data_IF_199291927457
#
_entry.id   IF_199291927457
#
_cell.length_a   1.000
_cell.length_b   1.000
_cell.length_c   1.000
_cell.angle_alpha   90.00
_cell.angle_beta   90.00
_cell.angle_gamma   90.00
#
_symmetry.space_group_name_H-M   'P 1'
#
loop_
_entity.id
_entity.type
_entity.pdbx_description
1 polymer ?
#
# COMPACT_ATOMS: atom_id res chain seq x y z
N UNK A 1 -2.19 -24.10 10.19
CA UNK A 1 -1.69 -22.73 10.51
C UNK A 1 -2.54 -21.54 10.41
N UNK A 2 -3.51 -20.90 10.81
CA UNK A 2 -4.45 -20.39 10.54
C UNK A 2 -3.30 -18.34 10.33
N UNK A 3 -2.56 -18.39 9.12
CA UNK A 3 -2.73 -17.16 8.81
C UNK A 3 -3.31 -16.18 8.89
N UNK A 4 -2.80 -15.35 10.05
CA UNK A 4 -3.15 -13.97 9.99
C UNK A 4 -3.16 -13.14 9.21
N UNK A 5 -3.70 -13.38 8.02
CA UNK A 5 -4.55 -12.84 6.56
C UNK A 5 -5.09 -11.33 6.86
N UNK A 6 -5.15 -11.40 8.00
CA UNK A 6 -5.43 -9.83 8.33
C UNK A 6 -4.43 -8.64 8.74
N UNK A 7 -3.41 -9.22 8.61
CA UNK A 7 -2.22 -8.00 9.08
C UNK A 7 -1.59 -7.46 7.91
N UNK A 8 -1.70 -8.12 6.98
CA UNK A 8 -1.35 -7.77 5.55
C UNK A 8 -2.01 -6.30 4.98
N UNK A 9 -3.06 -6.61 5.10
CA UNK A 9 -4.08 -5.58 5.08
C UNK A 9 -3.37 -3.75 4.98
N UNK A 10 -2.92 -3.95 6.69
CA UNK A 10 -2.71 -2.74 7.81
C UNK A 10 -2.28 -2.32 7.53
N UNK A 11 -0.39 -2.94 6.59
CA UNK A 11 0.65 -1.98 6.58
C UNK A 11 0.94 -1.17 5.41
N UNK A 12 -0.24 -0.64 4.47
CA UNK A 12 0.36 -0.04 3.27
C UNK A 12 -0.46 1.40 3.81
N UNK A 13 -1.35 1.61 4.64
CA UNK A 13 -1.98 2.76 5.38
C UNK A 13 -1.33 3.67 6.75
N UNK A 14 -0.24 2.98 7.31
CA UNK A 14 -0.24 3.66 8.11
C UNK A 14 1.32 4.44 7.95
N UNK A 15 2.07 4.34 7.51
CA UNK A 15 3.20 4.81 7.13
C UNK A 15 3.33 6.17 5.78
N UNK A 16 2.26 6.09 5.00
CA UNK A 16 2.22 7.38 3.93
C UNK A 16 2.37 8.51 4.31
N UNK A 17 1.78 8.64 5.66
CA UNK A 17 1.52 10.38 5.68
C UNK A 17 2.34 11.05 6.39
N UNK A 18 3.64 10.28 7.28
CA UNK A 18 4.22 11.03 7.70
C UNK A 18 5.77 10.95 6.42
N UNK A 19 5.76 10.34 5.34
CA UNK A 19 6.61 9.84 4.43
C UNK A 19 6.29 10.61 3.31
N UNK A 20 4.91 10.99 3.05
CA UNK A 20 4.26 12.12 1.74
C UNK A 20 4.39 13.69 2.70
N UNK A 21 3.98 14.13 3.88
CA UNK A 21 3.84 15.18 4.50
C UNK A 21 5.71 15.54 4.45
N UNK A 22 6.65 14.98 5.01
CA UNK A 22 7.20 15.30 4.63
C UNK A 22 8.21 15.61 3.30
N UNK A 23 7.73 14.61 2.11
CA UNK A 23 8.05 15.24 0.40
C UNK A 23 7.20 15.91 0.32
N UNK A 24 5.91 16.58 0.59
CA UNK A 24 5.18 17.71 0.31
C UNK A 24 5.59 19.03 0.58
N UNK A 25 6.29 19.18 2.50
CA UNK A 25 6.24 19.80 2.49
C UNK A 25 7.67 20.40 2.36
N UNK A 26 8.97 19.42 1.69
CA UNK A 26 10.19 20.06 1.07
C UNK A 26 10.18 20.49 -0.47
N UNK A 27 8.51 19.75 -1.31
CA UNK A 27 8.51 19.97 -2.52
C UNK A 27 6.81 20.53 -2.71
N UNK A 28 6.66 21.31 -2.92
CA UNK A 28 5.28 21.83 -3.19
C UNK A 28 3.88 21.05 -4.56
N UNK A 29 4.34 19.72 -4.39
CA UNK A 29 3.30 19.08 -5.56
C UNK A 29 2.09 18.55 -5.07
N UNK A 30 1.09 19.07 -5.43
CA UNK A 30 -0.07 18.70 -5.05
C UNK A 30 -0.62 17.82 -6.38
N UNK A 31 0.41 16.83 -6.62
CA UNK A 31 0.04 15.78 -7.65
C UNK A 31 0.89 14.83 -7.47
N UNK A 32 0.04 13.05 -7.48
CA UNK A 32 1.39 12.70 -7.76
C UNK A 32 2.74 12.64 -8.72
N UNK A 33 3.54 12.38 -7.91
CA UNK A 33 5.30 12.30 -8.95
C UNK A 33 5.51 10.98 -8.95
N UNK A 34 6.53 10.60 -9.34
CA UNK A 34 7.23 9.20 -9.83
C UNK A 34 8.18 9.10 -8.40
N UNK A 35 8.21 10.09 -7.70
CA UNK A 35 9.05 10.20 -6.27
C UNK A 35 8.35 9.46 -5.07
N UNK A 36 7.44 10.17 -4.86
CA UNK A 36 5.79 9.75 -3.93
C UNK A 36 5.49 8.47 -4.58
N UNK A 37 5.40 7.63 -5.84
CA UNK A 37 4.84 6.26 -5.89
C UNK A 37 5.93 5.44 -5.63
N UNK A 38 7.38 5.83 -6.05
CA UNK A 38 8.81 4.84 -5.44
C UNK A 38 8.57 5.19 -3.73
N UNK A 39 8.79 6.34 -3.25
CA UNK A 39 8.95 5.93 -1.56
C UNK A 39 7.88 5.18 -1.06
N UNK A 40 6.25 5.16 -1.74
CA UNK A 40 5.19 4.47 -1.50
C UNK A 40 5.29 3.03 -1.87
N UNK A 41 5.75 2.96 -2.20
CA UNK A 41 5.96 0.88 -2.87
C UNK A 41 6.89 0.83 -1.66
N UNK A 42 7.84 1.33 -1.91
CA UNK A 42 9.45 0.85 -0.78
C UNK A 42 8.81 0.98 -0.05
N UNK A 43 8.01 1.92 0.73
CA UNK A 43 7.83 1.76 2.31
C UNK A 43 6.33 0.39 2.74
N UNK A 44 5.64 0.52 1.32
CA UNK A 44 4.99 -0.75 1.36
C UNK A 44 5.71 -2.11 2.01
N UNK A 45 6.92 -2.38 0.62
CA UNK A 45 8.07 -3.49 0.84
C UNK A 45 8.23 -3.39 2.26
N UNK A 46 8.78 -2.18 3.08
CA UNK A 46 9.11 -2.29 4.35
C UNK A 46 8.33 -2.89 5.38
N UNK A 47 7.08 -2.38 5.22
CA UNK A 47 5.94 -2.75 5.82
C UNK A 47 5.31 -4.04 5.81
N UNK A 48 5.66 -4.51 4.71
CA UNK A 48 5.17 -5.65 4.58
C UNK A 48 5.87 -7.10 5.59
N UNK A 49 7.09 -6.47 6.06
CA UNK A 49 7.53 -7.49 6.83
C UNK A 49 8.04 -8.79 6.39
N UNK A 50 7.95 -9.29 7.03
CA UNK A 50 8.12 -11.17 6.74
C UNK A 50 8.03 -11.47 5.33
N UNK A 51 6.42 -11.15 5.07
CA UNK A 51 6.20 -10.89 3.47
C UNK A 51 7.11 -10.68 2.27
N UNK A 52 7.81 -9.82 2.96
CA UNK A 52 8.55 -9.22 1.51
C UNK A 52 9.56 -9.65 1.73
N UNK A 53 9.96 -10.87 2.99
CA UNK A 53 11.40 -11.12 2.94
C UNK A 53 11.21 -12.75 2.27
N UNK A 54 9.89 -13.36 2.30
CA UNK A 54 9.66 -14.47 2.37
C UNK A 54 9.50 -14.63 0.72
N UNK A 55 7.92 -13.79 0.11
CA UNK A 55 8.11 -13.54 -0.53
C UNK A 55 8.15 -12.39 -1.92
N UNK A 56 9.46 -12.06 -1.71
CA UNK A 56 9.84 -10.09 -1.95
C UNK A 56 9.28 -9.93 -3.50
N UNK A 57 9.60 -10.94 -4.77
CA UNK A 57 9.15 -10.80 -5.47
C UNK A 57 7.39 -10.13 -5.74
N UNK A 58 6.52 -11.01 -5.28
CA UNK A 58 5.00 -11.12 -5.15
C UNK A 58 4.50 -10.37 -4.22
N UNK A 59 5.30 -9.79 -3.24
CA UNK A 59 5.36 -8.71 -2.35
C UNK A 59 5.23 -7.36 -3.17
N UNK A 60 6.34 -7.12 -3.66
CA UNK A 60 6.34 -6.44 -4.58
C UNK A 60 5.77 -5.69 -5.83
N UNK A 61 5.25 -7.15 -6.77
CA UNK A 61 4.29 -6.32 -7.63
C UNK A 61 2.91 -6.27 -6.85
N UNK A 62 2.45 -6.91 -5.64
CA UNK A 62 1.32 -6.59 -4.92
C UNK A 62 1.50 -4.90 -4.01
N UNK A 63 2.79 -4.39 -3.99
CA UNK A 63 2.70 -2.82 -3.78
C UNK A 63 2.82 -2.10 -4.65
N UNK A 64 3.27 -2.46 -5.75
CA UNK A 64 3.43 -1.81 -7.07
C UNK A 64 1.78 -1.97 -7.75
N UNK A 65 1.33 -2.60 -7.94
CA UNK A 65 -0.36 -2.95 -8.15
C UNK A 65 -1.31 -1.84 -7.28
N UNK A 66 -0.93 -1.99 -6.25
CA UNK A 66 -1.80 -1.26 -5.07
C UNK A 66 -1.61 0.01 -5.13
N UNK A 67 -0.17 0.86 -5.54
CA UNK A 67 -0.44 2.33 -5.46
C UNK A 67 -0.55 2.61 -6.82
N UNK A 68 -0.44 1.62 -7.91
CA UNK A 68 -1.04 2.30 -9.08
C UNK A 68 -2.31 2.10 -9.13
N UNK A 69 -3.30 1.90 -8.51
CA UNK A 69 -4.75 1.52 -8.45
C UNK A 69 -5.19 2.60 -7.89
N UNK A 70 -4.25 2.75 -6.52
CA UNK A 70 -4.46 3.79 -5.20
C UNK A 70 -4.57 5.40 -6.03
N UNK A 71 -2.97 5.40 -7.15
CA UNK A 71 -2.74 6.68 -7.39
C UNK A 71 -3.69 7.19 -9.01
N UNK A 72 -4.29 6.29 -9.38
CA UNK A 72 -5.08 6.09 -10.33
C UNK A 72 -6.63 5.85 -10.45
N UNK A 73 -7.24 5.85 -9.13
CA UNK A 73 -8.20 6.01 -8.18
C UNK A 73 -8.83 7.78 -7.69
N UNK A 74 -7.76 8.12 -7.22
CA UNK A 74 -7.53 9.10 -6.22
C UNK A 74 -6.61 10.17 -6.15
N UNK A 75 -6.88 11.23 -5.98
CA UNK A 75 -5.89 12.61 -6.03
C UNK A 75 -4.87 12.13 -4.81
N UNK A 76 -3.78 13.04 -4.81
CA UNK A 76 -2.93 12.80 -3.56
C UNK A 76 -3.45 13.52 -2.53
N UNK A 77 -4.29 14.76 -2.77
CA UNK A 77 -5.15 15.16 -1.65
C UNK A 77 -5.75 14.53 -0.95
N UNK A 78 -7.03 13.53 -1.35
CA UNK A 78 -7.53 12.70 -1.10
C UNK A 78 -6.76 11.22 -0.19
N UNK A 79 -5.87 11.17 -0.87
CA UNK A 79 -5.09 9.89 -0.67
C UNK A 79 -4.16 10.53 1.12
N UNK A 80 -4.05 11.54 1.05
CA UNK A 80 -3.89 12.24 2.33
C UNK A 80 -4.72 12.63 3.14
N UNK A 81 -5.76 13.33 2.75
CA UNK A 81 -7.23 12.97 3.68
C UNK A 81 -7.27 12.06 4.22
N UNK A 82 -7.50 10.82 3.76
CA UNK A 82 -7.66 9.85 3.92
C UNK A 82 -6.79 8.95 5.08
N UNK A 83 -5.10 9.28 4.93
CA UNK A 83 -4.65 8.90 5.48
C UNK A 83 -4.13 9.21 6.97
N UNK A 84 -5.29 10.41 6.78
CA UNK A 84 -5.08 11.04 8.23
C UNK A 84 -6.45 10.38 9.35
N UNK A 85 -6.89 9.47 8.61
CA UNK A 85 -8.27 9.12 9.24
C UNK A 85 -8.14 7.75 10.17
N UNK A 86 -8.99 7.26 11.09
CA UNK A 86 -8.73 6.25 11.74
C UNK A 86 -8.23 5.10 10.60
N UNK A 87 -7.87 4.06 11.33
CA UNK A 87 -7.26 2.43 10.46
C UNK A 87 -8.51 2.41 9.98
N UNK A 88 -9.61 1.88 10.74
CA UNK A 88 -10.68 1.41 10.26
C UNK A 88 -11.11 1.86 8.93
N UNK A 89 -11.42 3.45 9.35
CA UNK A 89 -12.32 3.91 8.18
C UNK A 89 -10.87 3.82 6.50
N UNK A 90 -9.36 4.05 7.22
CA UNK A 90 -9.12 3.87 5.57
C UNK A 90 -9.06 2.64 5.05
N UNK A 91 -9.26 1.73 5.72
CA UNK A 91 -9.20 0.62 5.27
C UNK A 91 -10.39 0.10 4.39
N UNK A 92 -11.76 0.73 4.61
CA UNK A 92 -13.18 1.03 3.90
C UNK A 92 -12.70 1.46 2.81
N UNK A 93 -12.25 2.07 2.63
CA UNK A 93 -11.95 3.67 1.60
C UNK A 93 -10.99 2.76 0.56
N UNK A 94 -9.93 2.51 1.10
CA UNK A 94 -8.56 1.96 0.68
C UNK A 94 -8.79 0.37 -0.25
N UNK A 95 -9.13 -0.74 0.78
CA UNK A 95 -9.40 -2.11 0.12
C UNK A 95 -10.28 -1.98 -0.60
N UNK A 96 -11.17 -1.65 -1.22
CA UNK A 96 -11.57 -1.66 -2.59
C UNK A 96 -11.23 -1.39 -3.74
N UNK A 97 -10.27 0.07 -3.57
CA UNK A 97 -9.95 0.37 -4.87
C UNK A 97 -8.27 -0.62 -5.00
N UNK A 98 -7.63 -1.52 -4.28
CA UNK A 98 -6.51 -2.90 -4.52
C UNK A 98 -7.12 -3.85 -4.63
N UNK A 99 -8.63 -3.91 -4.16
CA UNK A 99 -8.87 -5.63 -4.40
C UNK A 99 -8.31 -6.41 -4.58
N UNK A 100 -8.43 -6.29 -6.29
CA UNK A 100 -7.88 -7.33 -7.12
C UNK A 100 -6.70 -7.79 -7.05
N UNK A 101 -5.54 -6.63 -6.62
CA UNK A 101 -4.23 -6.41 -6.38
C UNK A 101 -4.02 -7.52 -5.11
N UNK A 102 -4.91 -7.47 -4.13
CA UNK A 102 -4.48 -7.98 -2.81
C UNK A 102 -5.23 -9.53 -3.40
N UNK A 103 -6.24 -9.97 -3.75
CA UNK A 103 -6.68 -11.20 -3.76
C UNK A 103 -5.80 -12.18 -5.48
N UNK A 104 -5.29 -11.54 -6.21
CA UNK A 104 -4.41 -12.17 -6.80
C UNK A 104 -2.94 -12.21 -6.10
N UNK A 105 -2.46 -11.91 -5.32
CA UNK A 105 -1.77 -12.22 -4.17
C UNK A 105 -1.50 -12.77 -3.46
N UNK A 106 -2.45 -13.03 -2.53
CA UNK A 106 -2.67 -14.35 -1.55
C UNK A 106 -2.91 -15.40 -2.62
N UNK A 107 -3.69 -15.34 -4.39
CA UNK A 107 -3.89 -17.08 -4.79
C UNK A 107 -2.48 -17.11 -5.14
N UNK A 108 -1.72 -16.08 -5.41
CA UNK A 108 -0.12 -16.98 -5.74
C UNK A 108 0.69 -17.27 -4.70
N UNK A 109 0.41 -16.36 -3.80
CA UNK A 109 1.26 -17.59 -2.07
C UNK A 109 0.62 -18.93 -1.34
N UNK A 110 -0.75 -18.44 -1.96
CA UNK A 110 -1.39 -19.77 -1.54
C UNK A 110 -1.28 -21.53 -2.38
N UNK A 111 -0.94 -20.59 -3.85
CA UNK A 111 -0.42 -21.88 -4.58
C UNK A 111 1.20 -22.42 -4.44
N UNK A 112 2.00 -21.46 -4.34
CA UNK A 112 3.27 -21.41 -3.62
C UNK A 112 3.10 -22.62 -2.37
N UNK A 113 2.51 -22.60 -1.73
CA UNK A 113 2.60 -23.07 -0.49
C UNK A 113 2.03 -24.82 -0.77
N UNK A 114 1.15 -25.07 -1.40
CA UNK A 114 0.69 -26.26 -1.65
C UNK A 114 1.16 -27.47 -2.31
#
# INVERSE_FOLDING_TARGET
MKLKHWIITLIIIFSGYNVINYIINKKQSKNWTANSEKILIEKCMIDSKNMAIEYPILTKEYCCCSMKKIRDSISLEEYLRISKMETEEQIKILIPIFKECLTEYQNRIKNLNK
#
